data_IF_598383287411
#
_entry.id   IF_598383287411
#
_cell.length_a   1.000
_cell.length_b   1.000
_cell.length_c   1.000
_cell.angle_alpha   90.00
_cell.angle_beta   90.00
_cell.angle_gamma   90.00
#
_symmetry.space_group_name_H-M   'P 1'
#
loop_
_entity.id
_entity.type
_entity.pdbx_description
1 polymer ?
#
# COMPACT_ATOMS: atom_id res chain seq x y z
N UNK A 1 -23.35 -8.46 12.41
CA UNK A 1 -23.50 -8.44 10.69
C UNK A 1 -24.75 -9.68 10.12
N UNK A 2 -25.91 -9.55 9.61
CA UNK A 2 -26.73 -10.67 8.99
C UNK A 2 -26.28 -10.43 7.68
N UNK A 3 -25.14 -10.98 6.75
CA UNK A 3 -25.00 -11.05 5.13
C UNK A 3 -26.24 -10.97 4.74
N UNK A 4 -27.07 -11.82 5.27
CA UNK A 4 -28.55 -12.13 4.01
C UNK A 4 -29.22 -10.66 3.92
N UNK A 5 -28.66 -9.94 4.71
CA UNK A 5 -29.45 -8.28 4.47
C UNK A 5 -29.51 -7.80 3.44
N UNK A 6 -27.83 -8.28 2.49
CA UNK A 6 -27.52 -7.85 1.35
C UNK A 6 -27.36 -8.77 0.07
N UNK A 7 -28.24 -9.62 0.37
CA UNK A 7 -29.08 -10.12 -0.76
C UNK A 7 -29.86 -9.62 -1.74
N UNK A 8 -30.07 -8.86 -3.16
CA UNK A 8 -30.74 -8.42 -4.14
C UNK A 8 -30.82 -9.76 -5.30
N UNK A 9 -32.15 -9.90 -5.12
CA UNK A 9 -32.36 -10.69 -5.85
C UNK A 9 -32.99 -10.11 -7.43
N UNK A 10 -32.16 -9.92 -8.96
CA UNK A 10 -32.40 -9.19 -9.77
C UNK A 10 -33.21 -10.34 -11.01
N UNK A 11 -34.72 -9.93 -11.05
CA UNK A 11 -35.33 -10.49 -12.19
C UNK A 11 -34.84 -9.75 -13.84
N UNK A 12 -33.90 -10.80 -14.22
CA UNK A 12 -33.74 -10.08 -15.67
C UNK A 12 -33.72 -11.37 -16.55
N UNK A 13 -34.23 -11.25 -18.20
CA UNK A 13 -34.38 -11.77 -18.81
C UNK A 13 -32.75 -12.40 -19.72
N UNK A 14 -32.79 -13.92 -20.02
CA UNK A 14 -31.52 -14.26 -20.58
C UNK A 14 -32.08 -15.46 -22.04
N UNK A 15 -31.24 -15.09 -22.96
CA UNK A 15 -31.35 -15.66 -24.16
C UNK A 15 -30.46 -17.07 -23.90
N UNK A 16 -31.29 -18.10 -24.29
CA UNK A 16 -30.34 -19.62 -24.42
C UNK A 16 -29.87 -19.59 -25.80
N UNK A 17 -28.83 -19.72 -25.67
CA UNK A 17 -28.02 -20.14 -27.25
C UNK A 17 -27.22 -20.87 -27.19
N UNK A 18 -26.81 -21.79 -28.22
CA UNK A 18 -25.93 -23.05 -28.43
C UNK A 18 -24.76 -22.52 -28.44
N UNK A 19 -23.73 -23.11 -27.06
CA UNK A 19 -22.60 -22.52 -26.40
C UNK A 19 -21.72 -22.50 -27.88
N UNK A 20 -21.52 -23.04 -29.08
CA UNK A 20 -20.68 -22.76 -30.06
C UNK A 20 -20.86 -21.21 -30.46
N UNK A 21 -22.02 -20.91 -30.46
CA UNK A 21 -22.35 -19.52 -31.02
C UNK A 21 -22.65 -18.53 -29.85
N UNK A 22 -22.24 -18.28 -29.00
CA UNK A 22 -22.28 -17.26 -28.06
C UNK A 22 -21.45 -16.27 -28.32
N UNK A 23 -20.00 -16.47 -28.63
CA UNK A 23 -19.30 -14.97 -29.48
C UNK A 23 -19.66 -14.44 -30.52
N UNK A 24 -20.73 -15.02 -31.59
CA UNK A 24 -21.15 -14.43 -32.50
C UNK A 24 -22.38 -13.33 -32.13
N UNK A 25 -23.35 -14.13 -31.30
CA UNK A 25 -24.43 -13.70 -30.07
C UNK A 25 -23.94 -12.43 -29.24
N UNK A 26 -22.81 -12.66 -28.66
CA UNK A 26 -22.36 -11.33 -28.01
C UNK A 26 -21.98 -10.12 -28.53
N UNK A 27 -21.07 -10.44 -30.06
CA UNK A 27 -20.78 -9.02 -30.52
C UNK A 27 -22.61 -8.47 -31.43
N UNK A 28 -23.35 -9.00 -32.00
CA UNK A 28 -24.64 -8.78 -32.30
C UNK A 28 -25.07 -8.05 -31.17
N UNK A 29 -24.97 -8.64 -30.10
CA UNK A 29 -25.93 -8.36 -28.93
C UNK A 29 -24.92 -6.98 -27.93
N UNK A 30 -24.05 -6.69 -28.16
CA UNK A 30 -22.99 -5.80 -28.06
C UNK A 30 -24.16 -3.83 -27.60
N UNK A 31 -24.12 -3.67 -26.99
CA UNK A 31 -24.87 -2.56 -25.97
C UNK A 31 -26.48 -3.14 -25.14
N UNK A 32 -26.78 -4.35 -25.32
CA UNK A 32 -27.91 -4.90 -25.11
C UNK A 32 -27.81 -5.98 -24.34
N UNK A 33 -26.79 -6.15 -23.60
CA UNK A 33 -26.97 -7.02 -22.73
C UNK A 33 -26.11 -6.57 -21.37
N UNK A 34 -26.73 -7.45 -20.67
CA UNK A 34 -26.60 -7.56 -18.99
C UNK A 34 -24.97 -6.40 -18.65
N UNK A 35 -25.10 -5.37 -18.06
CA UNK A 35 -24.07 -4.35 -17.98
C UNK A 35 -23.81 -3.66 -16.51
N UNK A 36 -23.49 -4.57 -15.96
CA UNK A 36 -22.93 -4.56 -14.29
C UNK A 36 -21.72 -4.92 -13.84
N UNK A 37 -21.24 -4.05 -13.18
CA UNK A 37 -19.82 -4.43 -13.14
C UNK A 37 -19.08 -5.70 -12.02
N UNK A 38 -18.11 -6.16 -12.09
CA UNK A 38 -18.40 -7.55 -11.95
C UNK A 38 -19.13 -8.68 -12.04
N UNK A 39 -20.17 -8.43 -12.98
CA UNK A 39 -21.61 -9.72 -13.44
C UNK A 39 -20.62 -10.02 -14.97
N UNK A 40 -20.60 -11.36 -14.92
CA UNK A 40 -20.57 -11.81 -16.30
C UNK A 40 -21.53 -11.96 -16.78
N UNK A 41 -22.01 -11.51 -18.26
CA UNK A 41 -23.27 -11.51 -18.94
C UNK A 41 -23.57 -12.65 -19.54
N UNK A 42 -22.72 -13.57 -19.69
CA UNK A 42 -22.96 -15.37 -20.14
C UNK A 42 -22.95 -15.71 -18.55
N UNK A 43 -23.80 -17.02 -18.82
CA UNK A 43 -24.09 -17.68 -17.03
C UNK A 43 -24.17 -19.32 -18.00
N UNK A 44 -23.86 -20.11 -17.58
CA UNK A 44 -24.31 -21.00 -17.59
C UNK A 44 -25.49 -22.01 -17.67
N UNK A 45 -25.69 -22.31 -18.63
CA UNK A 45 -27.17 -23.28 -18.84
C UNK A 45 -27.48 -24.40 -18.13
N UNK A 46 -28.90 -24.03 -16.54
CA UNK A 46 -28.65 -25.09 -15.63
C UNK A 46 -29.53 -26.80 -16.28
N UNK A 47 -30.25 -26.35 -17.76
CA UNK A 47 -31.05 -27.16 -17.78
C UNK A 47 -29.87 -28.20 -19.32
N UNK A 48 -29.24 -27.36 -19.81
CA UNK A 48 -28.30 -28.26 -20.98
C UNK A 48 -26.80 -27.91 -20.69
N UNK A 49 -25.61 -28.30 -20.70
CA UNK A 49 -24.59 -28.01 -20.86
C UNK A 49 -24.37 -28.01 -22.24
N UNK A 50 -25.01 -27.52 -23.04
CA UNK A 50 -24.64 -27.69 -24.37
C UNK A 50 -25.21 -26.18 -24.95
N UNK A 51 -25.83 -25.36 -23.89
CA UNK A 51 -26.11 -23.98 -23.98
C UNK A 51 -25.16 -23.16 -23.33
N UNK A 52 -25.78 -22.01 -23.46
CA UNK A 52 -25.27 -20.71 -22.51
C UNK A 52 -26.51 -19.45 -22.24
N UNK A 53 -26.40 -19.17 -21.41
CA UNK A 53 -27.80 -18.11 -21.22
C UNK A 53 -26.80 -16.19 -21.45
N UNK A 54 -27.18 -15.91 -22.39
CA UNK A 54 -26.82 -14.58 -22.14
C UNK A 54 -27.91 -13.50 -21.63
N UNK A 55 -27.45 -12.75 -20.75
CA UNK A 55 -28.02 -12.29 -19.63
C UNK A 55 -28.16 -10.72 -20.40
N UNK A 56 -29.42 -10.32 -20.94
CA UNK A 56 -30.28 -9.28 -21.42
C UNK A 56 -30.04 -7.72 -20.10
N UNK A 57 -30.31 -6.34 -20.93
CA UNK A 57 -30.23 -5.53 -20.37
C UNK A 57 -31.52 -5.58 -19.30
N UNK A 58 -31.60 -4.85 -18.47
CA UNK A 58 -32.60 -4.52 -17.18
C UNK A 58 -33.78 -3.94 -18.10
N UNK A 59 -33.45 -3.08 -19.18
CA UNK A 59 -34.17 -2.21 -20.17
C UNK A 59 -35.34 -3.42 -20.68
N UNK A 60 -35.10 -4.22 -21.25
CA UNK A 60 -35.25 -5.71 -21.86
C UNK A 60 -36.32 -6.18 -20.77
N UNK A 61 -37.49 -5.24 -20.30
CA UNK A 61 -38.64 -5.80 -19.30
C UNK A 61 -39.46 -6.88 -19.46
N UNK A 62 -39.70 -7.54 -20.81
CA UNK A 62 -40.73 -8.44 -21.24
C UNK A 62 -40.98 -9.17 -21.87
N UNK A 63 -39.83 -9.78 -22.13
CA UNK A 63 -39.33 -11.34 -22.89
C UNK A 63 -39.43 -11.00 -24.37
N UNK A 64 -40.56 -9.77 -25.07
CA UNK A 64 -39.99 -9.33 -25.97
C UNK A 64 -38.50 -8.94 -26.54
N UNK A 65 -38.04 -8.97 -27.27
CA UNK A 65 -36.81 -8.82 -27.58
C UNK A 65 -37.20 -7.20 -28.92
N UNK A 66 -38.74 -6.83 -28.43
CA UNK A 66 -38.61 -5.45 -29.02
C UNK A 66 -37.60 -3.85 -28.93
N UNK A 67 -37.15 -4.13 -27.88
CA UNK A 67 -36.24 -2.98 -27.76
C UNK A 67 -35.00 -3.13 -28.58
N UNK A 68 -34.73 -4.39 -28.81
CA UNK A 68 -33.29 -4.78 -29.81
C UNK A 68 -33.81 -4.72 -31.19
N UNK A 69 -32.74 -3.89 -31.79
CA UNK A 69 -33.69 -3.80 -33.06
C UNK A 69 -33.51 -4.92 -33.95
N UNK A 70 -34.48 -4.77 -34.46
CA UNK A 70 -35.42 -6.26 -35.63
C UNK A 70 -34.32 -6.66 -36.47
N UNK A 71 -33.53 -5.85 -36.99
CA UNK A 71 -31.87 -5.72 -37.84
C UNK A 71 -31.38 -7.39 -36.82
N UNK A 72 -31.18 -6.69 -35.78
CA UNK A 72 -30.15 -7.78 -34.86
C UNK A 72 -31.04 -9.00 -34.61
N UNK A 73 -31.74 -9.05 -34.01
CA UNK A 73 -33.29 -9.97 -33.97
C UNK A 73 -33.31 -11.01 -34.98
N UNK A 74 -33.15 -10.24 -36.05
CA UNK A 74 -33.51 -11.15 -37.43
C UNK A 74 -32.43 -12.17 -37.42
N UNK A 75 -31.19 -11.52 -37.39
CA UNK A 75 -29.87 -12.47 -37.82
C UNK A 75 -29.36 -12.82 -36.78
N UNK A 76 -30.07 -13.28 -35.85
CA UNK A 76 -30.25 -14.24 -34.38
C UNK A 76 -31.04 -15.16 -35.01
N UNK A 77 -31.69 -15.09 -35.22
CA UNK A 77 -33.31 -16.32 -36.05
C UNK A 77 -32.67 -16.64 -37.11
N UNK A 78 -32.50 -15.87 -37.97
CA UNK A 78 -31.76 -16.87 -38.95
C UNK A 78 -30.92 -17.78 -38.78
N UNK A 79 -30.59 -17.96 -37.96
CA UNK A 79 -28.84 -18.70 -37.38
C UNK A 79 -29.65 -19.67 -36.51
N UNK A 80 -30.23 -19.13 -34.93
CA UNK A 80 -30.89 -20.81 -34.47
C UNK A 80 -32.20 -19.67 -33.69
N UNK A 81 -33.07 -21.40 -32.95
CA UNK A 81 -34.33 -20.72 -32.69
C UNK A 81 -34.11 -19.79 -30.93
N UNK A 82 -34.15 -18.84 -31.27
CA UNK A 82 -34.02 -17.80 -30.06
C UNK A 82 -35.32 -18.20 -28.95
N UNK A 83 -34.69 -18.58 -27.38
CA UNK A 83 -35.53 -18.93 -26.76
C UNK A 83 -34.96 -17.78 -25.63
N UNK A 84 -36.10 -16.87 -24.94
CA UNK A 84 -36.02 -15.97 -24.05
C UNK A 84 -36.62 -16.66 -23.11
N UNK A 85 -35.74 -16.58 -21.74
CA UNK A 85 -36.08 -17.38 -20.16
C UNK A 85 -35.90 -16.06 -19.25
N UNK A 86 -36.69 -16.46 -17.68
CA UNK A 86 -36.41 -15.70 -16.96
C UNK A 86 -34.84 -15.87 -16.36
N UNK A 87 -34.30 -15.26 -16.10
CA UNK A 87 -33.11 -15.57 -15.33
C UNK A 87 -33.27 -14.74 -13.77
N UNK A 88 -33.02 -15.61 -12.85
CA UNK A 88 -32.82 -14.79 -11.42
C UNK A 88 -31.24 -14.83 -10.56
N UNK A 89 -30.77 -13.49 -11.01
CA UNK A 89 -29.39 -12.94 -10.99
C UNK A 89 -29.36 -12.59 -9.27
N UNK A 90 -28.79 -13.45 -8.09
CA UNK A 90 -28.64 -12.79 -7.09
C UNK A 90 -27.47 -12.58 -7.05
N UNK A 91 -27.00 -11.22 -6.27
CA UNK A 91 -25.73 -10.17 -6.33
C UNK A 91 -26.43 -10.48 -4.56
N UNK A 92 -25.46 -10.83 -3.76
CA UNK A 92 -25.18 -11.09 -2.65
C UNK A 92 -23.84 -10.03 -2.02
N UNK A 93 -23.74 -10.55 -0.29
CA UNK A 93 -22.87 -9.95 0.00
C UNK A 93 -21.32 -9.54 -0.62
N UNK A 94 -20.95 -11.24 -1.21
CA UNK A 94 -19.67 -11.01 -2.33
C UNK A 94 -19.43 -10.23 -3.15
N UNK A 95 -20.48 -9.56 -3.65
CA UNK A 95 -20.97 -8.85 -4.81
C UNK A 95 -20.42 -7.20 -4.56
N UNK A 96 -21.15 -6.88 -3.57
CA UNK A 96 -21.23 -5.58 -2.99
C UNK A 96 -19.96 -4.62 -2.36
N UNK A 97 -19.25 -3.79 -2.52
CA UNK A 97 -17.99 -3.23 -1.87
C UNK A 97 -18.47 -2.51 -0.70
N UNK A 98 -17.53 -2.69 0.47
CA UNK A 98 -17.38 -2.32 1.67
C UNK A 98 -18.09 -1.02 1.82
N UNK A 99 -18.19 0.39 0.86
CA UNK A 99 -18.75 1.21 0.66
C UNK A 99 -19.90 0.94 0.70
N UNK A 100 -20.59 0.46 -0.11
CA UNK A 100 -22.11 0.21 -0.87
C UNK A 100 -22.75 -0.68 0.90
N UNK A 101 -22.15 -2.10 1.33
CA UNK A 101 -22.42 -2.47 2.75
C UNK A 101 -22.66 -1.45 3.66
N UNK A 102 -21.45 -0.35 3.88
CA UNK A 102 -21.45 0.41 5.04
C UNK A 102 -22.38 1.54 4.92
N UNK A 103 -22.86 2.27 4.05
CA UNK A 103 -24.01 2.90 3.45
C UNK A 103 -25.26 2.10 4.10
N UNK A 104 -25.50 1.01 3.84
CA UNK A 104 -27.03 0.68 3.98
C UNK A 104 -26.89 0.36 5.83
N UNK A 105 -25.64 -0.08 6.61
CA UNK A 105 -25.81 -0.09 7.93
C UNK A 105 -25.73 0.82 8.95
N UNK A 106 -24.75 2.05 8.28
CA UNK A 106 -25.00 3.30 8.80
C UNK A 106 -26.27 4.15 8.91
N UNK A 107 -26.39 4.85 9.97
CA UNK A 107 -27.82 5.71 9.94
C UNK A 107 -27.42 6.72 8.71
N UNK A 108 -28.57 6.91 8.12
CA UNK A 108 -28.92 8.19 6.89
C UNK A 108 -28.05 9.89 7.67
N UNK A 109 -27.29 10.21 6.92
CA UNK A 109 -26.39 11.46 7.33
C UNK A 109 -24.71 11.44 7.47
N UNK A 110 -24.78 9.58 8.53
CA UNK A 110 -23.29 9.45 8.98
C UNK A 110 -22.65 9.85 7.68
N UNK A 111 -21.79 9.99 7.64
CA UNK A 111 -20.43 10.26 6.61
C UNK A 111 -19.66 8.75 6.47
N UNK A 112 -19.52 7.88 5.65
CA UNK A 112 -18.82 6.48 6.01
C UNK A 112 -17.33 7.02 5.85
N UNK A 113 -16.48 6.52 6.49
CA UNK A 113 -15.17 6.34 6.49
C UNK A 113 -15.00 5.74 4.94
N UNK A 114 -15.01 7.12 3.81
CA UNK A 114 -13.98 6.76 2.42
C UNK A 114 -12.71 6.83 2.36
N UNK A 115 -12.24 7.13 3.56
CA UNK A 115 -10.50 7.04 3.41
C UNK A 115 -10.25 6.70 5.01
N UNK A 116 -10.16 5.00 4.94
CA UNK A 116 -8.94 5.17 5.99
C UNK A 116 -7.65 4.86 5.41
N UNK A 117 -6.58 5.24 6.51
CA UNK A 117 -5.78 5.23 6.34
C UNK A 117 -5.28 3.41 5.96
N UNK A 118 -5.27 2.46 4.60
CA UNK A 118 -4.06 1.77 4.60
C UNK A 118 -2.99 2.10 4.60
N UNK A 119 -1.99 1.42 5.70
CA UNK A 119 -0.49 1.47 5.63
C UNK A 119 -0.56 0.48 4.35
N UNK A 120 -0.87 0.91 3.18
CA UNK A 120 -0.24 0.38 1.79
C UNK A 120 0.21 1.38 1.26
N UNK A 121 1.64 0.80 0.58
CA UNK A 121 2.48 2.13 -0.02
C UNK A 121 1.10 2.03 -1.84
N UNK A 122 1.14 2.77 -1.79
CA UNK A 122 0.19 3.04 -3.57
C UNK A 122 1.19 2.30 -5.15
N UNK A 123 1.83 1.77 -4.62
CA UNK A 123 2.39 1.57 -6.28
C UNK A 123 3.22 -0.08 -6.08
N UNK A 124 2.97 -0.66 -4.28
CA UNK A 124 3.34 -2.44 -4.57
C UNK A 124 2.78 -2.91 -2.85
N UNK A 125 2.12 -3.63 -3.24
CA UNK A 125 0.96 -4.21 -1.65
C UNK A 125 1.80 -4.66 -0.94
N UNK A 126 2.15 -4.41 0.04
CA UNK A 126 3.17 -4.80 1.22
C UNK A 126 2.82 -4.72 2.52
N UNK A 127 1.75 -4.08 2.89
CA UNK A 127 1.19 -3.92 4.21
C UNK A 127 -0.13 -4.69 4.28
N UNK A 128 -0.04 -5.46 5.50
CA UNK A 128 -1.49 -6.16 5.98
C UNK A 128 -2.42 -5.64 7.10
N UNK A 129 -1.90 -4.90 7.17
CA UNK A 129 -2.74 -3.63 8.64
C UNK A 129 -3.80 -2.60 8.44
N UNK A 130 -4.52 -2.60 8.33
CA UNK A 130 -6.06 -1.34 7.86
C UNK A 130 -6.52 -0.40 9.29
N UNK A 131 -5.51 0.75 9.30
CA UNK A 131 -6.04 1.79 10.05
C UNK A 131 -7.42 2.78 9.75
N UNK A 132 -7.90 2.21 10.79
CA UNK A 132 -8.88 3.37 10.87
C UNK A 132 -9.36 4.58 11.86
N UNK A 133 -9.67 5.64 11.39
CA UNK A 133 -9.83 6.70 12.38
C UNK A 133 -11.50 6.92 12.68
N UNK A 134 -11.59 6.49 13.82
CA UNK A 134 -13.08 6.30 13.89
C UNK A 134 -13.76 7.26 14.94
N UNK A 135 -14.63 8.29 14.25
CA UNK A 135 -15.17 9.73 15.12
C UNK A 135 -16.12 8.82 16.15
N UNK A 136 -16.04 9.66 16.99
CA UNK A 136 -17.27 9.18 18.26
C UNK A 136 -18.59 8.85 17.79
N UNK A 137 -18.92 9.53 16.63
CA UNK A 137 -20.62 8.92 16.45
C UNK A 137 -20.32 7.86 15.64
N UNK A 138 -19.31 7.44 15.40
CA UNK A 138 -19.15 6.12 14.27
C UNK A 138 -18.71 4.86 15.52
N UNK A 139 -18.21 5.35 16.60
CA UNK A 139 -17.71 4.47 17.72
C UNK A 139 -18.88 3.45 18.06
N UNK A 140 -20.23 3.21 18.42
CA UNK A 140 -21.44 2.54 18.57
C UNK A 140 -21.31 1.58 17.14
N UNK A 141 -20.68 1.64 15.68
CA UNK A 141 -20.47 0.82 14.81
C UNK A 141 -18.90 0.56 14.69
N UNK A 142 -18.19 0.41 15.27
CA UNK A 142 -16.91 0.40 15.12
C UNK A 142 -16.44 -1.34 14.75
N UNK A 143 -17.25 -2.10 15.43
CA UNK A 143 -16.75 -3.35 15.40
C UNK A 143 -17.65 -4.09 14.08
N UNK A 144 -18.83 -3.58 13.76
CA UNK A 144 -19.24 -3.75 12.18
C UNK A 144 -18.66 -2.91 11.34
N UNK A 145 -18.18 -2.26 11.16
CA UNK A 145 -16.84 -1.37 10.16
C UNK A 145 -15.88 -2.22 10.05
N UNK A 146 -15.52 -2.31 10.81
CA UNK A 146 -14.06 -3.02 11.11
C UNK A 146 -14.22 -4.65 10.29
N UNK A 147 -15.06 -5.49 10.73
CA UNK A 147 -15.93 -6.54 10.24
C UNK A 147 -16.06 -6.51 8.74
N UNK A 148 -16.62 -5.78 8.25
CA UNK A 148 -16.66 -5.49 6.75
C UNK A 148 -15.60 -4.57 5.85
N UNK A 149 -14.61 -4.49 7.00
CA UNK A 149 -13.04 -3.68 5.72
C UNK A 149 -12.46 -4.85 5.92
N UNK A 150 -12.44 -6.00 6.86
CA UNK A 150 -11.45 -7.42 7.01
C UNK A 150 -12.36 -8.01 6.01
N UNK A 151 -13.53 -8.13 5.72
CA UNK A 151 -13.78 -9.52 5.07
C UNK A 151 -13.92 -8.97 3.16
N UNK A 152 -14.03 -7.57 3.37
CA UNK A 152 -13.73 -7.25 1.94
C UNK A 152 -12.52 -6.95 1.30
N UNK A 153 -11.06 -7.04 2.24
CA UNK A 153 -9.96 -6.62 2.39
C UNK A 153 -9.64 -8.18 2.38
N UNK A 154 -9.65 -9.32 3.06
CA UNK A 154 -9.11 -10.34 3.12
C UNK A 154 -9.06 -11.40 1.78
N UNK A 155 -7.95 -11.65 1.76
CA UNK A 155 -6.71 -12.06 2.49
C UNK A 155 -6.03 -10.88 2.70
N UNK A 156 -5.95 -9.85 2.02
CA UNK A 156 -4.70 -8.82 2.07
C UNK A 156 -4.56 -8.16 3.30
N UNK A 157 -5.91 -7.80 3.73
CA UNK A 157 -5.49 -7.29 5.37
C UNK A 157 -6.15 -8.58 6.35
N UNK A 158 -5.37 -8.58 7.04
CA UNK A 158 -5.12 -9.45 8.38
C UNK A 158 -5.65 -9.03 9.35
N UNK A 159 -5.27 -7.30 9.61
CA UNK A 159 -5.43 -7.08 10.76
C UNK A 159 -6.13 -5.63 10.65
N UNK A 160 -7.05 -5.29 11.46
CA UNK A 160 -7.80 -3.88 11.20
C UNK A 160 -7.46 -3.33 12.41
N UNK A 161 -7.15 -2.29 12.94
CA UNK A 161 -6.81 -1.02 13.88
C UNK A 161 -7.55 -0.12 13.84
N UNK A 162 -8.13 0.49 15.42
CA UNK A 162 -8.34 1.59 15.64
C UNK A 162 -7.45 2.79 16.22
N UNK A 163 -6.74 4.16 16.09
CA UNK A 163 -6.38 5.04 16.68
C UNK A 163 -6.85 5.27 17.74
N UNK A 164 -6.41 4.92 19.21
CA UNK A 164 -7.16 5.50 20.42
C UNK A 164 -6.37 6.89 21.41
N UNK A 165 -7.42 7.54 21.74
CA UNK A 165 -6.81 8.59 22.39
C UNK A 165 -5.54 9.62 21.80
N UNK A 166 -5.03 10.72 22.24
CA UNK A 166 -4.15 11.37 22.12
C UNK A 166 -2.91 11.19 21.87
N UNK A 167 -1.70 11.26 21.30
CA UNK A 167 -0.56 10.89 21.18
C UNK A 167 0.14 11.63 22.62
N UNK A 168 0.55 11.02 23.73
CA UNK A 168 1.11 11.68 24.39
C UNK A 168 2.29 11.36 25.06
N UNK A 169 2.90 10.12 24.43
CA UNK A 169 4.30 9.79 24.92
C UNK A 169 5.37 10.48 24.26
N UNK A 170 6.56 10.68 24.41
CA UNK A 170 7.46 11.14 23.88
C UNK A 170 8.08 10.51 22.33
N UNK A 171 8.20 9.61 22.65
CA UNK A 171 7.96 8.36 21.24
C UNK A 171 6.94 8.71 20.12
N UNK A 172 5.65 9.43 20.47
CA UNK A 172 4.97 9.90 19.62
C UNK A 172 4.04 8.59 19.14
N UNK A 173 4.17 7.68 19.25
CA UNK A 173 3.54 5.95 18.87
C UNK A 173 2.48 6.14 19.53
N UNK A 174 1.41 6.69 18.89
CA UNK A 174 -0.32 5.91 18.81
C UNK A 174 -0.22 4.70 19.80
N UNK A 175 -1.67 4.49 20.44
CA UNK A 175 -2.27 3.58 20.71
C UNK A 175 -3.25 2.85 19.89
N UNK A 176 -3.26 1.89 19.83
CA UNK A 176 -4.30 0.95 18.92
C UNK A 176 -4.93 0.02 19.59
N UNK A 177 -6.37 0.02 19.33
CA UNK A 177 -6.95 -1.43 19.00
C UNK A 177 -7.06 -1.72 18.31
N UNK A 178 -7.38 -3.05 18.25
CA UNK A 178 -7.01 -4.60 17.46
C UNK A 178 -8.71 -4.33 17.09
N UNK A 179 -9.52 -4.74 15.95
CA UNK A 179 -10.92 -4.50 15.95
C UNK A 179 -11.00 -5.89 15.12
N UNK A 180 -10.36 -6.10 14.05
CA UNK A 180 -10.33 -7.34 13.31
C UNK A 180 -8.93 -8.08 13.15
N UNK A 181 -9.16 -9.07 13.25
CA UNK A 181 -7.80 -10.04 12.64
C UNK A 181 -7.05 -10.95 13.19
N UNK A 182 -5.86 -11.09 13.31
CA UNK A 182 -4.96 -11.85 14.44
C UNK A 182 -4.22 -10.64 14.91
N UNK A 183 -4.58 -9.29 15.05
CA UNK A 183 -3.39 -8.67 15.51
C UNK A 183 -2.25 -8.50 15.44
N UNK A 184 -1.46 -8.67 14.56
CA UNK A 184 -0.24 -8.67 13.99
C UNK A 184 0.04 -6.98 13.83
N UNK A 185 0.91 -6.88 14.31
CA UNK A 185 1.22 -4.93 14.10
C UNK A 185 2.63 -5.16 13.31
N UNK A 186 3.10 -6.31 13.01
CA UNK A 186 4.87 -6.04 12.56
C UNK A 186 4.52 -6.26 10.79
N UNK A 187 4.70 -5.44 10.14
CA UNK A 187 4.32 -5.28 8.51
C UNK A 187 5.86 -4.51 8.02
N UNK A 188 5.75 -5.16 6.66
CA UNK A 188 6.18 -4.40 5.34
C UNK A 188 5.68 -3.31 4.56
N UNK A 189 6.61 -2.37 4.39
CA UNK A 189 6.30 -1.58 3.60
C UNK A 189 7.03 -0.73 2.24
N UNK A 190 6.40 -0.98 1.14
CA UNK A 190 7.24 -0.76 0.17
C UNK A 190 7.59 0.65 -0.40
N UNK A 191 7.85 1.95 -0.28
CA UNK A 191 7.71 3.36 -0.77
C UNK A 191 9.06 3.50 -1.35
N UNK A 192 8.55 3.94 -2.54
CA UNK A 192 9.52 4.17 -3.77
C UNK A 192 10.91 3.49 -4.73
N UNK A 193 10.66 1.88 -3.80
CA UNK A 193 11.95 1.22 -4.20
C UNK A 193 12.22 0.57 -2.81
N UNK A 194 11.89 1.21 -1.99
CA UNK A 194 13.02 0.85 -0.64
C UNK A 194 11.64 0.00 0.39
N UNK A 195 12.11 -0.75 1.11
CA UNK A 195 11.44 -1.75 2.08
C UNK A 195 11.76 -1.60 3.47
N UNK A 196 10.67 -1.02 3.95
CA UNK A 196 10.20 -0.78 5.37
C UNK A 196 9.72 -1.72 6.08
N UNK A 197 10.70 -2.32 7.23
CA UNK A 197 10.27 -3.37 8.30
C UNK A 197 9.88 -2.49 9.43
N UNK A 198 9.04 -2.70 9.94
CA UNK A 198 8.42 -1.98 11.42
C UNK A 198 6.81 -2.71 12.00
N UNK A 199 7.25 -2.49 13.43
CA UNK A 199 6.19 -2.74 13.77
C UNK A 199 5.54 -1.37 14.21
N UNK A 200 3.75 -1.24 13.79
CA UNK A 200 2.83 -0.66 13.70
C UNK A 200 2.50 0.31 15.01
N UNK A 201 2.74 -0.75 16.24
CA UNK A 201 2.65 -0.47 17.54
C UNK A 201 3.78 -0.31 18.45
N UNK A 202 4.76 -0.20 18.02
CA UNK A 202 6.25 0.36 18.35
C UNK A 202 6.51 1.72 18.04
N UNK A 203 6.62 2.23 16.60
CA UNK A 203 7.25 3.20 15.74
C UNK A 203 5.94 4.14 15.73
N UNK A 204 5.98 5.42 15.36
CA UNK A 204 5.81 6.21 14.46
C UNK A 204 5.67 5.86 13.07
N UNK A 205 4.64 5.76 12.24
CA UNK A 205 5.11 5.67 11.12
C UNK A 205 3.17 6.26 10.20
N UNK A 206 3.71 6.80 9.10
CA UNK A 206 2.75 7.82 8.14
C UNK A 206 2.34 7.53 6.83
N UNK A 207 1.63 6.52 6.06
CA UNK A 207 1.61 6.32 4.41
C UNK A 207 1.54 7.37 3.89
N UNK A 208 0.75 8.33 4.55
CA UNK A 208 -0.12 9.76 3.09
C UNK A 208 1.75 10.57 2.93
N UNK A 209 2.63 10.52 4.28
CA UNK A 209 3.62 11.53 3.83
C UNK A 209 4.49 11.29 3.26
N UNK A 210 4.80 9.86 1.98
CA UNK A 210 5.88 9.36 1.03
C UNK A 210 6.33 10.54 -0.50
N UNK A 211 5.21 11.15 -0.72
CA UNK A 211 4.99 11.66 -1.66
C UNK A 211 5.92 13.41 -1.20
N UNK A 212 5.71 13.18 0.13
CA UNK A 212 6.91 14.67 0.66
C UNK A 212 8.03 14.51 1.13
N UNK A 213 8.04 12.92 1.78
CA UNK A 213 9.90 12.37 2.04
C UNK A 213 10.71 12.52 0.46
N UNK A 214 9.47 12.01 -0.97
CA UNK A 214 10.46 11.62 -1.97
C UNK A 214 10.57 13.54 -2.42
N UNK A 215 9.95 14.34 -2.54
CA UNK A 215 10.18 15.94 -2.41
C UNK A 215 11.23 16.28 -2.01
N UNK A 216 11.69 15.46 -0.40
CA UNK A 216 13.23 16.29 0.11
C UNK A 216 14.22 15.27 -0.26
N UNK A 217 13.97 14.17 -0.39
CA UNK A 217 14.86 13.18 -0.89
C UNK A 217 15.38 13.81 -2.08
N UNK A 218 14.70 14.05 -3.32
CA UNK A 218 15.13 14.28 -4.32
C UNK A 218 15.96 15.44 -4.85
N UNK A 219 16.34 16.02 -3.56
CA UNK A 219 17.41 17.53 -3.80
C UNK A 219 18.99 17.06 -3.45
N UNK A 220 18.57 15.58 -2.88
CA UNK A 220 19.87 15.21 -2.33
C UNK A 220 20.40 14.69 -3.47
N UNK A 221 22.43 14.86 -3.33
CA UNK A 221 23.25 14.51 -4.53
C UNK A 221 24.01 13.31 -3.65
N UNK A 222 24.30 12.26 -5.04
CA UNK A 222 25.34 10.96 -4.08
C UNK A 222 26.76 11.81 -3.19
N UNK A 223 27.10 11.54 -2.60
CA UNK A 223 28.23 12.10 -1.70
C UNK A 223 28.32 13.16 -1.11
N UNK A 224 27.12 13.57 -0.44
CA UNK A 224 26.31 14.80 0.21
C UNK A 224 26.29 14.10 1.94
N UNK A 225 26.65 14.65 2.91
CA UNK A 225 26.19 14.02 3.93
C UNK A 225 24.67 14.91 4.63
N UNK A 226 24.20 13.47 4.83
CA UNK A 226 22.58 14.01 5.65
C UNK A 226 22.87 14.06 7.06
N UNK A 227 22.20 14.57 7.83
CA UNK A 227 21.42 14.38 9.05
C UNK A 227 20.25 14.82 9.29
N UNK A 228 19.68 13.36 10.06
CA UNK A 228 18.34 13.04 10.00
C UNK A 228 17.90 12.90 11.82
N UNK A 229 17.14 14.09 12.06
CA UNK A 229 17.67 14.01 14.00
C UNK A 229 16.45 13.38 14.75
N UNK A 230 15.29 13.11 13.86
CA UNK A 230 14.47 12.22 14.09
C UNK A 230 13.72 11.55 13.16
N UNK A 231 14.91 10.52 13.10
CA UNK A 231 14.44 9.20 11.38
C UNK A 231 13.71 8.84 11.67
N UNK A 232 12.94 8.02 12.55
CA UNK A 232 12.49 6.92 13.03
C UNK A 232 12.90 5.49 12.28
N UNK A 233 12.32 5.06 11.57
CA UNK A 233 12.67 3.51 10.84
C UNK A 233 13.39 4.08 9.61
N UNK A 234 13.65 5.21 9.51
CA UNK A 234 14.38 5.46 8.49
C UNK A 234 14.10 6.01 6.67
N UNK A 235 12.20 6.86 6.75
CA UNK A 235 11.72 7.63 5.58
C UNK A 235 12.75 8.01 4.72
N UNK A 236 13.79 8.72 5.50
CA UNK A 236 14.34 9.94 4.48
C UNK A 236 15.82 9.12 4.69
N UNK A 237 15.65 8.18 5.85
CA UNK A 237 17.73 8.12 5.68
C UNK A 237 17.94 7.21 4.65
N UNK A 238 17.16 5.96 4.57
CA UNK A 238 17.43 4.78 3.40
C UNK A 238 17.21 5.54 1.94
N UNK A 239 15.99 5.95 1.29
CA UNK A 239 16.01 6.65 0.37
C UNK A 239 17.56 7.70 0.20
N UNK A 240 18.09 8.49 1.08
CA UNK A 240 19.07 9.26 0.91
C UNK A 240 20.42 7.92 0.69
N UNK A 241 20.55 7.20 1.36
CA UNK A 241 21.70 6.36 1.42
C UNK A 241 21.29 5.53 -0.13
N UNK A 242 20.16 5.07 -0.62
CA UNK A 242 20.25 4.59 -1.55
C UNK A 242 20.98 5.85 -3.08
N UNK A 243 20.68 7.00 -2.58
CA UNK A 243 20.95 8.07 -3.78
C UNK A 243 22.98 7.87 -3.58
N UNK A 244 23.37 7.38 -2.34
CA UNK A 244 24.90 7.18 -2.22
C UNK A 244 25.04 8.49 -1.32
N UNK A 245 24.13 9.12 -0.41
CA UNK A 245 24.73 10.06 0.64
C UNK A 245 24.96 9.17 1.57
N UNK A 246 25.55 9.91 2.69
CA UNK A 246 26.09 9.44 4.08
C UNK A 246 25.24 9.87 4.85
N UNK A 247 24.80 9.22 5.75
CA UNK A 247 23.80 9.87 6.62
C UNK A 247 23.85 9.24 8.31
N UNK A 248 23.70 10.69 8.81
CA UNK A 248 23.84 10.26 10.42
C UNK A 248 22.26 10.56 10.86
N UNK A 249 21.72 9.11 11.25
CA UNK A 249 20.24 9.15 11.92
C UNK A 249 20.11 8.92 13.17
N UNK A 250 19.17 9.61 13.83
CA UNK A 250 19.05 9.88 15.46
C UNK A 250 17.58 9.76 15.42
N UNK A 251 16.95 9.00 16.34
CA UNK A 251 15.92 8.99 16.57
C UNK A 251 15.89 8.37 18.67
N UNK A 252 14.77 9.38 18.55
CA UNK A 252 14.64 8.73 20.88
C UNK A 252 14.41 7.38 20.92
N UNK A 253 13.39 6.82 19.85
CA UNK A 253 12.87 5.75 20.18
C UNK A 253 13.55 4.58 19.84
N UNK A 254 14.10 3.60 20.92
CA UNK A 254 14.95 2.40 20.57
C UNK A 254 14.68 1.69 19.56
N UNK A 255 12.92 1.44 19.73
CA UNK A 255 12.58 0.48 18.36
C UNK A 255 12.67 1.00 17.01
N UNK A 256 12.41 2.25 16.97
CA UNK A 256 12.79 2.74 15.54
C UNK A 256 14.27 2.86 15.09
N UNK A 257 15.08 2.80 16.23
CA UNK A 257 16.58 2.67 15.78
C UNK A 257 16.60 1.20 15.41
N UNK A 258 15.86 -0.04 16.03
CA UNK A 258 16.43 -0.98 16.04
C UNK A 258 15.59 -1.09 14.83
N UNK A 259 14.88 -0.85 14.50
CA UNK A 259 14.14 -1.15 12.62
C UNK A 259 15.09 -0.56 11.50
N UNK A 260 15.25 1.10 11.97
CA UNK A 260 15.62 1.90 11.01
C UNK A 260 17.04 0.74 10.32
N UNK A 261 18.06 0.35 11.45
CA UNK A 261 19.00 -0.91 11.04
C UNK A 261 18.56 -1.82 10.26
N UNK A 262 17.65 -2.71 10.58
CA UNK A 262 17.05 -3.93 9.93
C UNK A 262 16.78 -3.33 8.26
N UNK A 263 16.42 -1.97 8.29
CA UNK A 263 16.21 -1.56 7.05
C UNK A 263 17.12 -1.39 6.63
N UNK A 264 17.92 -0.68 7.38
CA UNK A 264 19.37 -0.22 6.36
C UNK A 264 19.93 -1.65 5.53
N UNK A 265 20.05 -2.86 6.19
CA UNK A 265 20.53 -4.28 5.80
C UNK A 265 19.34 -4.62 4.77
N UNK A 266 18.44 -4.37 5.04
CA UNK A 266 17.47 -4.73 3.99
C UNK A 266 17.44 -3.84 2.38
N UNK A 267 17.91 -3.00 2.75
CA UNK A 267 17.85 -1.88 1.38
C UNK A 267 19.60 -1.99 0.79
N UNK A 268 20.57 -2.69 1.69
CA UNK A 268 21.98 -2.72 1.21
C UNK A 268 22.74 -1.45 1.25
N UNK A 269 22.34 -0.90 2.34
CA UNK A 269 22.76 0.99 2.45
C UNK A 269 23.14 0.81 4.44
N UNK A 270 23.66 -0.26 4.84
CA UNK A 270 23.83 -0.17 5.77
C UNK A 270 25.54 0.54 6.25
N UNK A 271 26.20 0.19 5.63
CA UNK A 271 27.32 1.06 5.44
C UNK A 271 27.55 2.66 5.31
N UNK A 272 26.37 3.06 4.64
CA UNK A 272 26.20 4.53 4.84
C UNK A 272 25.63 5.01 5.63
N UNK A 273 24.84 4.50 6.48
CA UNK A 273 23.70 4.85 7.63
C UNK A 273 24.73 4.64 9.28
N UNK A 274 25.21 6.54 9.89
CA UNK A 274 25.18 5.44 11.05
C UNK A 274 24.03 6.26 11.87
N UNK A 275 23.95 5.05 12.62
CA UNK A 275 22.35 5.25 13.67
C UNK A 275 22.59 5.02 15.06
N UNK A 276 22.11 6.43 15.40
CA UNK A 276 22.40 7.11 17.04
C UNK A 276 20.79 6.97 17.62
N UNK A 277 20.69 6.23 18.93
CA UNK A 277 19.77 6.61 19.73
C UNK A 277 19.75 7.39 20.92
N UNK A 278 19.34 8.61 20.67
CA UNK A 278 19.67 9.70 21.82
C UNK A 278 18.99 10.72 21.81
N UNK A 279 18.64 12.24 22.54
CA UNK A 279 18.02 12.68 22.69
C UNK A 279 18.01 13.78 21.54
N UNK A 280 17.69 14.72 20.75
CA UNK A 280 18.30 15.23 19.63
C UNK A 280 18.93 16.26 20.11
N UNK A 281 18.92 16.96 20.30
CA UNK A 281 19.90 17.77 21.54
C UNK A 281 20.87 17.73 21.52
N UNK A 282 20.98 16.11 22.62
CA UNK A 282 22.58 15.87 22.66
C UNK A 282 23.09 15.01 21.57
N UNK A 283 22.19 14.21 20.78
CA UNK A 283 22.84 13.78 19.57
C UNK A 283 23.43 15.73 18.73
N UNK A 284 22.81 16.72 18.33
CA UNK A 284 23.20 17.39 17.43
C UNK A 284 24.59 18.08 18.28
N UNK A 285 24.66 17.99 19.85
CA UNK A 285 25.91 18.31 20.12
C UNK A 285 27.47 17.93 20.23
N UNK A 286 26.70 16.00 20.34
CA UNK A 286 27.57 15.45 20.27
C UNK A 286 28.47 15.46 18.95
N UNK A 287 27.84 15.87 17.39
CA UNK A 287 28.53 15.81 16.50
C UNK A 287 28.54 17.57 16.15
N UNK A 288 28.49 18.43 16.98
CA UNK A 288 29.08 19.56 16.93
C UNK A 288 30.57 19.77 17.61
N UNK A 289 30.26 18.96 18.76
CA UNK A 289 31.78 19.04 19.43
C UNK A 289 32.82 18.45 18.66
N UNK A 290 34.02 19.39 18.52
CA UNK A 290 35.36 19.05 18.41
C UNK A 290 35.93 18.13 19.77
N UNK A 291 36.53 17.09 18.82
CA UNK A 291 37.21 16.15 19.35
C UNK A 291 38.03 16.58 20.50
N UNK A 292 37.98 16.34 21.42
CA UNK A 292 39.10 16.06 22.65
C UNK A 292 40.02 15.42 22.36
N UNK A 293 41.29 15.88 22.21
CA UNK A 293 42.82 15.45 21.88
C UNK A 293 42.87 14.04 22.44
N UNK A 294 42.07 13.39 23.31
CA UNK A 294 42.41 12.44 24.50
C UNK A 294 41.42 10.94 23.95
N UNK A 295 40.75 10.95 23.08
CA UNK A 295 40.18 9.33 23.05
C UNK A 295 40.61 8.82 21.32
N UNK A 296 42.25 8.82 21.33
CA UNK A 296 42.66 7.78 20.55
C UNK A 296 43.57 7.34 21.24
N UNK A 297 43.71 5.52 21.67
CA UNK A 297 43.73 4.60 22.14
C UNK A 297 42.90 4.41 23.78
N UNK A 298 41.73 3.41 23.04
CA UNK A 298 41.07 2.38 24.02
C UNK A 298 39.60 2.24 23.95
N UNK A 299 39.50 1.38 23.18
CA UNK A 299 38.12 0.58 22.89
C UNK A 299 38.27 -0.66 22.11
N UNK A 300 39.64 -1.29 21.67
CA UNK A 300 39.35 -2.52 21.84
C UNK A 300 39.79 -3.21 22.87
N UNK A 301 39.01 -4.13 23.46
CA UNK A 301 39.31 -4.85 24.01
C UNK A 301 39.27 -4.48 25.84
N UNK A 302 37.45 -4.89 26.27
CA UNK A 302 37.21 -5.15 27.51
C UNK A 302 35.76 -6.17 27.61
N UNK A 303 35.83 -7.01 26.83
CA UNK A 303 35.09 -8.22 27.76
C UNK A 303 35.78 -8.51 28.62
N UNK A 304 35.50 -8.32 30.21
CA UNK A 304 35.37 -9.06 31.18
C UNK A 304 34.03 -8.91 32.17
N UNK A 305 33.58 -9.73 32.86
CA UNK A 305 32.80 -10.73 33.84
C UNK A 305 33.60 -10.33 35.17
N UNK A 306 33.10 -9.58 35.59
CA UNK A 306 32.91 -9.68 37.05
C UNK A 306 31.72 -9.57 37.84
N UNK A 307 31.40 -10.41 38.72
CA UNK A 307 30.64 -11.15 39.49
C UNK A 307 30.85 -10.02 40.64
N UNK A 308 29.61 -9.66 41.74
CA UNK A 308 29.09 -9.01 42.67
C UNK A 308 28.21 -8.24 43.05
N UNK A 309 27.16 -8.11 43.78
CA UNK A 309 26.36 -7.94 44.78
C UNK A 309 26.03 -6.53 45.17
N UNK A 310 24.38 -6.70 44.98
CA UNK A 310 23.90 -4.96 46.14
C UNK A 310 23.09 -4.27 45.15
N UNK A 311 21.96 -3.76 45.02
CA UNK A 311 20.66 -3.85 46.21
C UNK A 311 19.53 -3.17 45.69
N UNK A 312 18.41 -3.86 45.65
CA UNK A 312 17.20 -4.11 45.16
C UNK A 312 15.90 -2.59 44.76
N UNK A 313 15.99 -2.55 44.13
CA UNK A 313 14.43 -1.69 44.16
C UNK A 313 13.52 -2.56 42.90
N UNK A 314 12.37 -3.04 43.39
CA UNK A 314 11.19 -4.10 42.59
C UNK A 314 10.17 -3.04 41.95
N UNK A 315 10.05 -3.87 40.50
CA UNK A 315 9.23 -3.55 39.90
C UNK A 315 8.15 -4.59 39.52
N UNK A 316 6.86 -4.56 39.51
CA UNK A 316 6.44 -5.75 39.85
C UNK A 316 6.45 -6.74 38.26
N UNK A 317 6.50 -8.03 38.19
CA UNK A 317 6.28 -8.64 37.16
C UNK A 317 4.96 -9.23 36.32
N UNK A 318 5.24 -9.60 34.91
CA UNK A 318 3.99 -10.46 34.73
C UNK A 318 4.01 -9.67 33.04
N UNK A 319 4.52 -10.38 31.94
CA UNK A 319 4.52 -11.32 30.87
C UNK A 319 5.21 -11.81 29.95
N UNK A 320 5.35 -13.35 29.98
CA UNK A 320 6.50 -13.68 29.51
C UNK A 320 6.02 -13.34 27.88
N UNK A 321 6.83 -12.78 26.87
CA UNK A 321 6.12 -13.03 25.48
C UNK A 321 7.40 -13.91 24.94
N UNK A 322 7.10 -14.74 24.08
CA UNK A 322 7.85 -15.98 23.17
C UNK A 322 8.69 -15.26 22.42
N UNK A 323 10.17 -15.29 22.14
CA UNK A 323 10.63 -15.09 20.91
C UNK A 323 10.14 -16.55 19.69
N UNK A 324 9.17 -15.56 18.86
CA UNK A 324 8.89 -15.95 17.49
C UNK A 324 10.37 -15.98 16.76
N UNK A 325 10.48 -17.55 16.84
CA UNK A 325 11.92 -18.01 15.96
C UNK A 325 11.37 -17.80 14.65
N UNK A 326 11.80 -16.94 13.72
CA UNK A 326 11.69 -16.54 12.32
C UNK A 326 11.97 -18.47 11.78
N UNK A 327 11.14 -18.77 10.79
CA UNK A 327 11.61 -19.47 9.65
C UNK A 327 11.49 -19.25 8.11
N UNK A 328 12.79 -18.95 7.32
CA UNK A 328 12.64 -18.78 6.38
C UNK A 328 11.22 -19.30 5.23
N UNK A 329 10.87 -18.65 4.63
CA UNK A 329 9.56 -19.18 3.75
C UNK A 329 10.52 -19.49 2.44
N UNK A 330 10.67 -20.55 2.56
CA UNK A 330 12.00 -21.09 1.23
C UNK A 330 10.63 -20.76 -0.08
N UNK A 331 11.23 -20.49 -0.74
CA UNK A 331 11.02 -20.37 -2.79
C UNK A 331 10.45 -21.27 -2.90
N UNK A 332 9.07 -21.28 -3.22
CA UNK A 332 8.07 -22.99 -4.28
C UNK A 332 8.13 -22.25 -5.38
N UNK A 333 8.97 -22.40 -6.63
CA UNK A 333 8.68 -22.28 -7.87
C UNK A 333 7.43 -23.22 -8.32
N UNK A 334 7.01 -22.38 -8.75
CA UNK A 334 6.09 -22.82 -9.38
C UNK A 334 5.91 -22.41 -11.23
N UNK A 335 6.67 -23.72 -11.70
CA UNK A 335 6.14 -23.12 -13.07
C UNK A 335 5.20 -24.02 -13.65
N UNK A 336 4.32 -22.98 -14.38
CA UNK A 336 3.36 -23.97 -15.49
C UNK A 336 3.06 -22.82 -16.80
N UNK A 337 3.32 -23.73 -17.55
CA UNK A 337 3.28 -22.45 -19.10
C UNK A 337 2.08 -22.70 -19.86
N UNK A 338 1.64 -21.90 -20.44
CA UNK A 338 1.06 -21.43 -21.02
C UNK A 338 0.85 -20.18 -21.93
N UNK A 339 0.67 -20.78 -23.46
CA UNK A 339 1.13 -19.95 -24.37
C UNK A 339 -0.14 -19.22 -25.28
N UNK A 340 0.20 -18.11 -25.58
CA UNK A 340 -0.78 -17.11 -26.59
C UNK A 340 -0.96 -16.33 -26.45
N UNK A 341 -0.39 -14.71 -27.59
CA UNK A 341 -0.53 -14.77 -28.60
C UNK A 341 -1.62 -13.27 -28.64
N UNK A 342 -1.32 -12.66 -29.16
CA UNK A 342 -1.84 -11.46 -29.50
C UNK A 342 -3.22 -11.50 -30.26
N UNK A 343 -3.16 -9.74 -29.95
CA UNK A 343 -3.71 -8.56 -30.37
C UNK A 343 -4.27 -7.47 -30.14
N UNK A 344 -3.79 -6.25 -30.59
CA UNK A 344 -3.82 -5.08 -30.20
C UNK A 344 -6.02 -4.44 -30.80
N UNK A 345 -6.72 -4.07 -29.80
CA UNK A 345 -7.21 -2.48 -30.91
C UNK A 345 -7.58 -1.28 -29.52
N UNK A 346 -7.04 -0.35 -29.89
CA UNK A 346 -7.73 0.85 -29.51
C UNK A 346 -9.31 1.33 -29.79
N UNK A 347 -9.81 2.00 -29.08
CA UNK A 347 -10.73 3.20 -29.89
C UNK A 347 -10.66 4.12 -29.05
N UNK A 348 -10.33 5.75 -29.71
CA UNK A 348 -10.37 6.76 -29.14
C UNK A 348 -11.87 7.53 -29.35
N UNK A 349 -12.35 8.22 -28.45
CA UNK A 349 -13.45 9.13 -29.01
C UNK A 349 -13.01 10.62 -29.26
N UNK A 350 -13.08 11.48 -30.39
CA UNK A 350 -12.62 12.81 -30.73
C UNK A 350 -13.89 13.42 -29.75
N UNK A 351 -13.72 14.92 -29.27
CA UNK A 351 -14.26 15.83 -29.77
C UNK A 351 -13.04 17.34 -30.47
N UNK A 352 -13.83 17.87 -31.30
CA UNK A 352 -13.11 19.20 -32.22
C UNK A 352 -13.28 20.43 -31.36
N UNK A 353 -12.53 21.59 -32.19
CA UNK A 353 -11.73 21.83 -33.22
C UNK A 353 -11.64 23.45 -33.02
N UNK A 354 -10.17 24.12 -32.99
CA UNK A 354 -10.20 25.81 -33.87
C UNK A 354 -8.56 25.38 -33.93
N UNK A 355 -8.24 25.95 -35.46
CA UNK A 355 -7.00 25.70 -36.09
C UNK A 355 -6.38 27.46 -35.63
N UNK A 356 -5.09 26.91 -35.88
CA UNK A 356 -4.23 27.75 -36.59
C UNK A 356 -2.62 27.33 -37.34
N UNK A 357 -2.15 27.30 -38.32
CA UNK A 357 -0.85 27.62 -38.93
C UNK A 357 0.12 26.66 -38.78
N UNK A 358 0.51 25.68 -39.73
CA UNK A 358 1.66 25.38 -40.49
C UNK A 358 3.18 25.85 -39.94
N UNK A 359 3.74 24.80 -39.52
CA UNK A 359 5.17 24.61 -40.29
C UNK A 359 6.05 23.45 -40.23
N UNK A 360 6.15 22.80 -40.90
CA UNK A 360 6.75 21.52 -41.45
C UNK A 360 8.55 21.70 -41.24
N UNK A 361 8.58 20.44 -40.31
CA UNK A 361 10.09 19.55 -40.63
C UNK A 361 10.00 18.22 -40.41
N UNK A 362 10.48 17.82 -41.43
CA UNK A 362 10.45 16.69 -41.95
C UNK A 362 11.63 15.64 -40.97
N UNK A 363 11.54 14.94 -40.38
CA UNK A 363 13.24 14.37 -39.32
C UNK A 363 12.50 13.03 -38.61
N UNK A 364 12.43 11.83 -39.43
CA UNK A 364 12.93 10.29 -38.98
C UNK A 364 12.81 10.13 -37.22
N UNK A 365 11.73 9.25 -36.84
CA UNK A 365 11.87 8.62 -35.83
C UNK A 365 11.99 7.13 -35.50
N UNK A 366 13.46 7.24 -35.24
CA UNK A 366 13.85 6.19 -34.44
C UNK A 366 13.70 5.89 -32.79
N UNK A 367 12.95 4.74 -32.72
CA UNK A 367 12.88 4.45 -30.95
C UNK A 367 14.03 4.09 -30.52
N UNK A 368 14.47 4.67 -29.94
CA UNK A 368 15.63 3.92 -28.80
C UNK A 368 15.38 2.52 -27.81
N UNK A 369 16.03 1.45 -27.86
CA UNK A 369 15.81 -0.04 -27.25
C UNK A 369 16.03 0.49 -26.26
N UNK A 370 15.39 -0.31 -24.99
CA UNK A 370 15.49 -0.40 -23.76
C UNK A 370 16.95 -0.59 -23.25
N UNK A 371 18.17 0.32 -22.57
CA UNK A 371 18.89 -0.03 -21.83
C UNK A 371 18.80 -0.44 -20.79
N UNK A 372 18.67 -1.58 -19.92
CA UNK A 372 19.04 -2.26 -18.87
C UNK A 372 20.15 -0.80 -18.02
N UNK A 373 20.10 -0.26 -17.61
CA UNK A 373 20.65 0.30 -16.14
C UNK A 373 21.37 0.01 -15.39
N UNK A 374 21.87 -1.16 -15.83
CA UNK A 374 23.38 -1.49 -14.32
C UNK A 374 24.13 -0.05 -13.53
N UNK A 375 23.59 0.47 -12.55
CA UNK A 375 23.82 0.80 -11.29
C UNK A 375 25.55 0.60 -11.05
N UNK A 376 26.52 0.72 -11.91
CA UNK A 376 27.78 0.31 -11.70
C UNK A 376 27.94 1.33 -10.15
N UNK A 377 28.10 0.64 -9.10
CA UNK A 377 28.70 0.84 -7.95
C UNK A 377 30.00 1.33 -7.96
N UNK A 378 30.59 2.81 -7.96
CA UNK A 378 31.40 3.05 -7.69
C UNK A 378 32.15 2.22 -6.60
N UNK A 379 32.75 1.66 -6.91
CA UNK A 379 34.42 1.72 -5.31
C UNK A 379 34.67 2.72 -5.35
N UNK A 380 34.16 3.68 -3.89
CA UNK A 380 35.09 4.63 -3.79
C UNK A 380 35.71 4.11 -1.87
N UNK A 381 37.16 3.87 -2.07
CA UNK A 381 37.60 3.79 -0.73
C UNK A 381 38.24 5.11 -0.48
N UNK A 382 36.86 5.94 -0.03
CA UNK A 382 37.51 7.28 0.91
C UNK A 382 37.35 6.45 2.44
N UNK A 383 38.29 6.35 3.34
CA UNK A 383 38.14 6.42 4.52
C UNK A 383 37.28 6.94 5.34
N UNK A 384 36.44 6.54 6.05
CA UNK A 384 35.94 7.45 6.95
C UNK A 384 36.16 8.35 7.86
N UNK A 385 37.26 9.23 7.93
CA UNK A 385 37.59 9.81 8.72
C UNK A 385 37.79 11.06 8.40
N UNK A 386 36.29 11.95 7.34
CA UNK A 386 36.10 13.08 7.79
C UNK A 386 35.13 13.29 9.03
N UNK A 387 35.34 14.64 9.48
CA UNK A 387 34.83 14.93 11.26
C UNK A 387 33.41 15.22 10.36
N UNK A 388 32.42 14.89 11.70
CA UNK A 388 31.28 15.15 11.55
C UNK A 388 30.66 16.53 11.37
N UNK A 389 31.55 17.67 12.47
CA UNK A 389 30.99 18.57 12.06
C UNK A 389 31.83 19.59 10.93
N UNK A 390 32.33 19.12 10.08
CA UNK A 390 33.57 20.19 9.40
C UNK A 390 32.45 20.07 7.74
N UNK A 391 31.63 19.04 7.44
CA UNK A 391 30.93 19.16 6.35
C UNK A 391 29.76 18.54 6.60
N UNK A 392 28.07 18.89 6.86
CA UNK A 392 26.81 18.71 6.67
C UNK A 392 25.82 19.23 6.00
N UNK A 393 25.70 18.94 4.51
CA UNK A 393 24.79 19.56 3.65
C UNK A 393 23.51 19.80 3.86
N UNK A 394 22.78 18.89 4.51
CA UNK A 394 21.57 19.02 5.09
C UNK A 394 21.18 18.56 6.83
N UNK A 395 20.39 19.51 7.12
CA UNK A 395 19.29 18.73 8.28
C UNK A 395 18.38 18.71 8.39
N UNK A 396 17.93 17.31 8.60
CA UNK A 396 16.23 17.14 8.37
C UNK A 396 15.83 17.33 9.68
N UNK A 397 15.00 18.16 9.93
CA UNK A 397 13.90 17.93 11.54
C UNK A 397 12.51 17.69 11.09
N UNK A 398 11.84 16.62 10.80
CA UNK A 398 10.19 16.57 11.27
C UNK A 398 9.73 17.01 12.38
N UNK A 399 10.09 18.57 12.69
CA UNK A 399 9.08 19.00 13.98
C UNK A 399 7.80 19.99 13.68
N UNK A 400 6.75 19.92 13.90
CA UNK A 400 5.89 20.59 13.97
C UNK A 400 6.11 22.16 14.07
N UNK A 401 5.69 23.48 13.70
CA UNK A 401 5.62 25.08 13.55
C UNK A 401 6.19 25.20 14.84
N UNK A 402 5.46 24.86 16.14
CA UNK A 402 5.40 25.36 17.07
C UNK A 402 7.84 25.11 17.89
N UNK A 403 8.08 24.06 17.09
CA UNK A 403 9.49 23.61 17.38
C UNK A 403 10.37 24.97 16.90
N UNK A 404 9.70 25.98 16.37
CA UNK A 404 11.14 27.50 16.23
C UNK A 404 11.84 27.43 17.56
N UNK A 405 11.34 27.27 18.70
CA UNK A 405 12.17 27.10 20.34
C UNK A 405 13.51 25.95 19.87
N UNK A 406 12.97 25.26 19.23
CA UNK A 406 13.99 24.04 19.35
C UNK A 406 15.67 24.82 18.89
N UNK A 407 15.34 25.34 17.43
CA UNK A 407 16.57 25.75 17.00
C UNK A 407 16.75 27.01 17.68
N UNK A 408 16.31 27.80 18.70
CA UNK A 408 16.81 28.87 19.34
C UNK A 408 17.73 28.90 20.09
N UNK A 409 18.06 27.28 20.24
CA UNK A 409 18.70 27.11 21.76
C UNK A 409 20.37 26.25 21.16
N UNK A 410 20.07 26.71 19.63
CA UNK A 410 21.38 26.16 18.91
C UNK A 410 22.37 27.35 18.54
#
# INVERSE_FOLDING_TARGET
>A
LDVKNFVVNLSVWALRVPRERCNLVCRVLNGYMFNMPRVKPVKEDPESAKNRLILLSENVQKGNLSEIPCSKVNQLKDLFEIQAVPYELVLDYSYWGAEYILKQILPSGVEVPSSFETVLSHLFYTGHIAHLNITDELLPYKDVIAKVIYDKNYPRIKTVVNKIGTIENEFRVPRFEVLAGDGNMITEVKQHGAIFKLDYGLVYWNSRLEHEHLRLVSKFRAGEVICDVFAGVGPFAIPAAEKGCFVYANDLNPDSIRYLKLNAEANKVADLIRAHNSDARCFISSLMAAPSTEDSLDSESAIQTTSGEGEAHKIPAGRRLDEGKWTDVADTGFTDQSRWNGDAHSNSMKRSSESLSRGHFVGDLRLPEKKKRGVKRAEFSHSFDAKPWEHMDHVIMNLPASALQFLGNF
#
